data_IF_868598747258
#
_entry.id   IF_868598747258
#
_cell.length_a   1.000
_cell.length_b   1.000
_cell.length_c   1.000
_cell.angle_alpha   90.00
_cell.angle_beta   90.00
_cell.angle_gamma   90.00
#
_symmetry.space_group_name_H-M   'P 1'
#
loop_
_entity.id
_entity.type
_entity.pdbx_description
1 polymer ?
#
# COMPACT_ATOMS: atom_id res chain seq x y z
N UNK A 1 -11.02 5.93 8.44
CA UNK A 1 -9.78 5.52 8.63
C UNK A 1 -9.39 5.51 10.51
N UNK A 2 -8.78 4.81 10.82
CA UNK A 2 -8.42 5.45 12.00
C UNK A 2 -6.45 5.00 12.24
N UNK A 3 -5.67 6.19 12.37
CA UNK A 3 -4.31 6.25 13.11
C UNK A 3 -3.62 6.90 11.67
N UNK A 4 -4.81 7.60 10.66
CA UNK A 4 -3.84 8.42 9.97
C UNK A 4 -2.86 9.17 9.85
N UNK A 5 -3.29 9.76 11.10
CA UNK A 5 -2.20 10.87 11.51
C UNK A 5 -0.54 10.34 11.71
N UNK A 6 -0.19 9.01 11.76
CA UNK A 6 0.71 8.35 11.72
C UNK A 6 1.68 8.54 10.43
N UNK A 7 0.74 8.95 9.32
CA UNK A 7 1.22 9.25 7.80
C UNK A 7 1.10 10.73 7.71
N UNK A 8 0.15 11.16 7.82
CA UNK A 8 0.17 12.92 8.12
C UNK A 8 1.87 13.26 8.69
N UNK A 9 1.87 13.07 9.93
CA UNK A 9 3.18 12.96 10.26
C UNK A 9 4.60 12.62 9.53
N UNK A 10 4.56 11.49 9.12
CA UNK A 10 5.68 11.10 8.08
C UNK A 10 5.70 12.06 7.23
N UNK A 11 4.67 12.35 6.04
CA UNK A 11 4.45 13.49 5.04
C UNK A 11 4.74 14.83 5.61
N UNK A 12 4.68 15.40 6.50
CA UNK A 12 4.60 16.45 7.05
C UNK A 12 6.40 16.75 7.42
N UNK A 13 6.97 15.74 7.66
CA UNK A 13 8.48 15.67 7.99
C UNK A 13 8.98 15.17 6.44
N UNK A 14 8.38 15.46 5.43
CA UNK A 14 8.70 15.54 3.69
C UNK A 14 9.26 13.97 3.41
N UNK A 15 8.74 13.21 3.85
CA UNK A 15 8.83 11.49 3.76
C UNK A 15 7.89 10.89 2.93
N UNK A 16 7.62 10.32 2.21
CA UNK A 16 6.78 9.09 0.92
C UNK A 16 6.70 7.90 2.19
N UNK A 17 5.28 7.52 1.84
CA UNK A 17 4.75 6.57 2.63
C UNK A 17 4.28 5.47 1.46
N UNK A 18 4.60 4.40 1.63
CA UNK A 18 4.72 2.68 1.74
C UNK A 18 3.27 2.22 2.34
N UNK A 19 2.31 1.91 1.51
CA UNK A 19 1.23 1.17 2.19
C UNK A 19 1.18 -0.01 1.70
N UNK A 20 1.24 -1.14 2.58
CA UNK A 20 0.71 -2.00 2.11
C UNK A 20 -0.58 -2.62 2.26
N UNK A 21 -0.97 -3.32 1.38
CA UNK A 21 -2.91 -3.18 1.25
C UNK A 21 -3.02 -4.99 0.92
N UNK A 22 -4.23 -5.40 1.35
CA UNK A 22 -5.09 -6.83 0.51
C UNK A 22 -6.21 -6.49 0.03
N UNK A 23 -6.34 -7.67 -0.62
CA UNK A 23 -8.23 -7.76 -1.47
C UNK A 23 -8.96 -8.04 -0.38
N UNK A 24 -8.58 -7.93 0.74
CA UNK A 24 -9.72 -7.65 1.99
C UNK A 24 -10.73 -7.01 1.80
N UNK A 25 -12.05 -7.06 1.97
CA UNK A 25 -13.32 -6.27 2.16
C UNK A 25 -13.47 -5.24 1.25
N UNK A 26 -13.63 -4.32 0.81
CA UNK A 26 -13.89 -3.44 -0.42
C UNK A 26 -12.80 -2.41 -0.44
N UNK A 27 -11.69 -2.58 -0.75
CA UNK A 27 -10.19 -1.94 -0.75
C UNK A 27 -10.42 -1.36 -2.28
N UNK A 28 -11.44 -1.08 -2.89
CA UNK A 28 -11.84 -0.10 -4.03
C UNK A 28 -12.28 0.83 -3.68
N UNK A 29 -12.83 1.37 -2.70
CA UNK A 29 -13.05 2.66 -1.65
C UNK A 29 -11.92 3.25 -0.68
N UNK A 30 -10.35 2.57 -1.17
CA UNK A 30 -9.10 3.03 -0.45
C UNK A 30 -8.46 4.38 -0.82
N UNK A 31 -9.38 4.69 -2.20
CA UNK A 31 -8.66 6.18 -2.53
C UNK A 31 -9.30 7.13 -1.60
N UNK A 32 -10.91 7.28 -1.59
CA UNK A 32 -11.10 8.14 -0.65
C UNK A 32 -10.27 8.78 0.96
N UNK A 33 -9.05 7.64 1.16
CA UNK A 33 -8.13 8.16 2.34
C UNK A 33 -7.94 9.64 2.17
N UNK A 34 -7.96 10.19 0.91
CA UNK A 34 -7.49 11.53 -0.12
C UNK A 34 -8.61 12.65 0.81
N UNK A 35 -9.57 11.87 1.24
CA UNK A 35 -10.57 13.22 2.25
C UNK A 35 -10.06 13.21 3.80
N UNK A 36 -9.13 12.37 4.21
CA UNK A 36 -9.17 12.03 5.84
C UNK A 36 -7.81 12.56 6.45
N UNK A 37 -6.92 12.80 5.39
CA UNK A 37 -5.45 13.88 5.58
C UNK A 37 -5.94 14.82 6.06
N UNK A 38 -4.64 15.11 6.84
CA UNK A 38 -5.22 16.82 7.04
C UNK A 38 -5.10 17.78 5.98
N UNK A 39 -5.85 19.16 6.13
CA UNK A 39 -6.58 20.01 5.01
C UNK A 39 -4.26 20.36 4.30
N UNK A 40 -3.86 20.07 5.35
CA UNK A 40 -2.36 20.91 5.55
C UNK A 40 -1.69 20.77 4.62
N UNK A 41 -1.33 19.48 4.41
CA UNK A 41 0.03 18.42 4.04
C UNK A 41 -0.91 17.98 3.04
N UNK A 42 -2.20 17.83 2.19
CA UNK A 42 -2.73 17.52 1.29
C UNK A 42 -2.36 18.10 -0.09
N UNK A 43 -2.42 19.64 -0.17
CA UNK A 43 -1.63 19.96 -1.62
C UNK A 43 -0.56 19.70 -2.12
N UNK A 44 0.58 19.29 -1.18
CA UNK A 44 1.90 18.74 -1.81
C UNK A 44 1.91 17.38 -1.41
N UNK A 45 0.93 16.59 -1.44
CA UNK A 45 0.97 15.13 -1.19
C UNK A 45 0.22 14.53 -2.67
N UNK A 46 1.14 13.73 -3.25
CA UNK A 46 0.25 12.47 -3.74
C UNK A 46 -0.19 11.35 -3.31
N UNK A 47 -1.46 10.91 -3.56
CA UNK A 47 -2.07 9.74 -3.33
C UNK A 47 -1.59 9.14 -4.36
N UNK A 48 -1.40 7.89 -4.25
CA UNK A 48 -0.78 6.73 -5.48
C UNK A 48 -1.39 5.79 -4.82
N UNK A 49 -1.66 4.64 -6.34
CA UNK A 49 -2.21 2.89 -6.15
C UNK A 49 -1.31 2.58 -7.53
N UNK A 50 -1.13 1.18 -6.67
CA UNK A 50 -0.47 0.56 -7.95
C UNK A 50 -0.91 -0.28 -8.60
N UNK A 51 -0.88 -0.79 -9.84
CA UNK A 51 -2.27 -1.35 -10.79
C UNK A 51 -1.39 -1.85 -11.53
N UNK A 52 -1.79 -3.19 -12.25
CA UNK A 52 -1.91 -3.96 -13.73
C UNK A 52 -2.89 -3.63 -14.47
N UNK A 53 -2.23 -3.29 -15.79
CA UNK A 53 -3.51 -2.89 -16.81
C UNK A 53 -4.19 -3.88 -16.86
N UNK A 54 -5.32 -3.94 -17.28
CA UNK A 54 -6.05 -5.08 -17.22
C UNK A 54 -6.56 -5.32 -18.96
N UNK A 55 -6.89 -6.59 -19.70
CA UNK A 55 -6.37 -7.13 -20.82
C UNK A 55 -7.73 -6.25 -21.43
N UNK A 56 -9.10 -5.85 -20.46
CA UNK A 56 -10.57 -5.11 -21.04
C UNK A 56 -10.20 -3.90 -21.34
N UNK A 57 -9.63 -3.18 -22.41
CA UNK A 57 -9.51 -1.51 -22.07
C UNK A 57 -10.42 -1.18 -21.56
N UNK A 58 -11.89 -1.33 -21.92
CA UNK A 58 -13.03 -0.62 -21.55
C UNK A 58 -12.64 -0.30 -19.71
N UNK A 59 -12.54 -1.76 -19.20
CA UNK A 59 -13.02 -1.81 -17.91
C UNK A 59 -11.57 -1.05 -16.98
N UNK A 60 -10.30 -1.29 -17.80
CA UNK A 60 -8.61 -0.81 -17.76
C UNK A 60 -9.51 1.09 -17.28
N UNK A 61 -10.15 1.59 -18.41
CA UNK A 61 -10.33 2.77 -18.31
C UNK A 61 -10.91 3.28 -17.14
N UNK A 62 -12.87 2.07 -17.17
CA UNK A 62 -13.01 2.72 -16.07
C UNK A 62 -12.78 2.32 -14.54
N UNK A 63 -12.23 1.74 -14.64
CA UNK A 63 -11.12 1.17 -13.26
C UNK A 63 -10.61 2.56 -12.66
N UNK A 64 -9.89 2.63 -13.42
CA UNK A 64 -8.76 4.25 -13.55
C UNK A 64 -9.35 5.28 -13.42
N UNK A 65 -10.72 5.56 -13.92
CA UNK A 65 -11.36 6.76 -13.74
C UNK A 65 -11.88 6.34 -12.30
N UNK A 66 -12.56 5.34 -11.88
CA UNK A 66 -13.36 5.24 -10.69
C UNK A 66 -12.31 5.49 -9.65
N UNK A 67 -10.87 5.03 -9.66
CA UNK A 67 -9.83 5.34 -8.63
C UNK A 67 -9.27 6.52 -8.58
N UNK A 68 -9.44 7.62 -9.70
CA UNK A 68 -8.98 8.99 -9.76
C UNK A 68 -10.45 9.90 -8.92
N UNK A 69 -11.51 9.46 -9.11
CA UNK A 69 -12.38 10.69 -8.52
C UNK A 69 -12.19 11.13 -7.13
N UNK A 70 -11.13 10.69 -6.57
CA UNK A 70 -10.33 11.10 -4.82
C UNK A 70 -9.01 11.94 -5.36
N UNK A 71 -8.87 12.26 -6.34
CA UNK A 71 -7.38 13.16 -6.53
C UNK A 71 -6.07 12.06 -6.17
N UNK A 72 -6.44 10.80 -6.75
CA UNK A 72 -5.36 9.91 -6.91
C UNK A 72 -4.86 9.41 -8.23
N UNK A 73 -3.47 9.14 -8.10
CA UNK A 73 -2.63 8.58 -9.33
C UNK A 73 -2.81 7.19 -9.52
N UNK A 74 -2.77 6.55 -10.84
CA UNK A 74 -2.56 5.22 -10.69
C UNK A 74 -1.28 4.61 -11.67
N UNK A 75 -0.58 4.60 -10.72
CA UNK A 75 1.30 3.40 -11.18
C UNK A 75 1.41 2.51 -11.61
N UNK A 76 1.32 2.44 -13.36
CA UNK A 76 2.03 0.97 -13.65
C UNK A 76 3.08 -0.34 -12.65
N UNK A 77 2.84 -1.57 -11.87
CA UNK A 77 3.40 -2.22 -11.18
C UNK A 77 4.67 -2.30 -12.29
N UNK A 78 5.18 -1.83 -13.67
CA UNK A 78 6.09 -1.75 -14.75
C UNK A 78 7.07 -0.49 -14.09
N UNK A 79 6.16 0.65 -14.17
CA UNK A 79 6.94 1.96 -14.15
C UNK A 79 6.74 2.81 -12.90
N UNK A 80 6.28 1.82 -11.48
CA UNK A 80 5.93 2.63 -10.19
C UNK A 80 7.43 3.13 -9.72
N UNK A 81 8.54 2.57 -9.68
CA UNK A 81 9.64 2.81 -9.36
C UNK A 81 10.20 4.01 -10.14
N UNK A 82 10.10 4.16 -11.28
CA UNK A 82 10.35 5.44 -12.25
C UNK A 82 9.59 6.56 -11.47
N UNK A 83 7.93 6.06 -11.47
CA UNK A 83 7.10 7.11 -11.44
C UNK A 83 6.86 7.88 -9.51
N UNK A 84 7.35 7.22 -9.04
CA UNK A 84 7.96 7.22 -7.35
C UNK A 84 9.38 8.47 -7.38
N UNK A 85 10.14 7.83 -8.17
CA UNK A 85 11.51 8.65 -8.35
C UNK A 85 11.64 9.97 -8.91
N UNK A 86 10.19 10.27 -10.04
CA UNK A 86 10.42 11.36 -10.59
C UNK A 86 9.76 12.13 -9.29
N UNK A 87 8.05 11.43 -8.67
CA UNK A 87 8.07 12.40 -7.56
C UNK A 87 8.45 13.02 -6.40
N UNK A 88 9.86 12.04 -6.03
CA UNK A 88 10.81 12.31 -5.26
C UNK A 88 11.89 13.18 -5.66
N UNK A 89 12.34 13.61 -7.20
CA UNK A 89 12.83 14.86 -7.74
C UNK A 89 12.38 15.85 -7.84
N UNK A 90 11.01 16.11 -7.70
CA UNK A 90 10.21 16.98 -7.90
C UNK A 90 9.74 17.54 -6.17
N UNK A 91 10.69 16.92 -5.25
CA UNK A 91 10.22 17.45 -4.11
C UNK A 91 9.12 16.68 -3.24
N UNK A 92 7.76 16.04 -4.14
CA UNK A 92 6.59 15.80 -3.68
C UNK A 92 6.61 14.66 -3.15
N UNK A 93 5.93 14.80 -2.05
CA UNK A 93 5.95 13.47 -1.09
C UNK A 93 4.14 12.21 -1.42
N UNK A 94 4.83 11.82 -1.45
CA UNK A 94 3.88 10.17 -2.10
C UNK A 94 3.07 9.50 -0.72
N UNK A 95 2.27 8.90 -0.91
CA UNK A 95 1.25 7.67 -0.27
C UNK A 95 0.93 6.77 -0.89
N UNK A 96 1.65 6.14 -1.02
CA UNK A 96 1.75 5.08 -2.18
C UNK A 96 1.27 3.48 -1.94
N UNK A 97 0.00 3.16 -2.07
CA UNK A 97 -0.80 1.36 -1.96
C UNK A 97 -0.21 0.56 -2.93
N UNK A 98 0.28 -0.16 -2.30
CA UNK A 98 0.67 -1.51 -2.73
C UNK A 98 -0.04 -3.04 -2.38
N UNK A 99 -1.17 -3.67 -3.32
CA UNK A 99 -1.16 -5.05 -2.72
C UNK A 99 -0.59 -6.00 -3.20
N UNK A 100 -0.02 -6.46 -1.85
CA UNK A 100 1.09 -7.55 -2.13
C UNK A 100 0.80 -8.79 -1.55
N UNK A 101 -0.56 -9.43 -1.32
CA UNK A 101 -1.16 -10.51 -0.92
C UNK A 101 -1.26 -11.50 -2.33
N UNK A 102 -1.02 -11.47 -3.42
CA UNK A 102 -1.01 -12.10 -4.53
C UNK A 102 0.54 -13.08 -4.31
N UNK A 103 0.40 -14.06 -5.10
CA UNK A 103 1.37 -14.66 -5.17
C UNK A 103 2.60 -14.07 -5.96
N UNK A 104 4.05 -13.86 -5.68
CA UNK A 104 4.81 -13.26 -6.90
C UNK A 104 4.95 -13.89 -8.30
N UNK A 105 5.50 -13.23 -9.18
CA UNK A 105 5.59 -13.76 -10.85
C UNK A 105 6.76 -14.93 -10.54
N UNK A 106 6.71 -15.96 -11.61
CA UNK A 106 8.01 -16.88 -11.02
C UNK A 106 9.00 -16.72 -11.73
N UNK A 107 9.57 -17.02 -10.85
CA UNK A 107 10.87 -16.02 -10.66
C UNK A 107 11.60 -15.00 -9.28
N UNK A 108 10.14 -15.08 -9.31
CA UNK A 108 10.29 -13.35 -7.79
C UNK A 108 10.36 -14.25 -6.44
N UNK A 109 10.09 -14.76 -6.43
CA UNK A 109 9.81 -15.97 -4.95
C UNK A 109 11.15 -15.98 -4.20
N UNK A 110 11.49 -14.48 -4.26
CA UNK A 110 12.76 -14.13 -2.96
C UNK A 110 13.11 -14.38 -1.70
N UNK A 111 11.13 -14.47 -1.38
CA UNK A 111 11.03 -14.70 0.05
C UNK A 111 10.05 -15.06 0.58
N UNK A 112 10.35 -16.69 1.22
CA UNK A 112 9.28 -18.05 1.57
C UNK A 112 9.21 -18.05 3.33
N UNK A 113 7.78 -17.84 3.55
CA UNK A 113 7.42 -17.97 4.65
C UNK A 113 6.47 -19.31 4.85
N UNK A 114 6.63 -18.89 6.69
CA UNK A 114 5.15 -19.92 7.10
C UNK A 114 4.43 -19.04 7.07
N UNK A 115 3.04 -19.30 6.08
CA UNK A 115 2.01 -18.41 6.13
C UNK A 115 0.17 -18.88 6.10
N UNK A 116 -0.59 -19.42 7.52
CA UNK A 116 -1.26 -20.04 7.32
C UNK A 116 -1.22 -21.10 7.65
N UNK A 117 0.05 -21.88 8.06
CA UNK A 117 0.38 -22.74 8.19
C UNK A 117 1.01 -23.76 6.50
N UNK A 118 1.20 -22.83 5.87
CA UNK A 118 2.01 -23.08 4.64
C UNK A 118 2.84 -22.69 4.56
N UNK A 119 4.17 -23.30 3.39
CA UNK A 119 5.43 -22.70 2.89
C UNK A 119 4.76 -21.38 2.05
N UNK A 120 4.63 -20.34 1.73
CA UNK A 120 4.27 -19.40 0.71
C UNK A 120 5.28 -18.23 0.32
N UNK A 121 5.30 -18.36 -0.79
CA UNK A 121 6.36 -17.18 -1.29
C UNK A 121 5.58 -15.30 -1.62
N UNK A 122 6.13 -14.69 -0.54
CA UNK A 122 5.56 -13.11 -0.48
C UNK A 122 6.34 -12.21 -0.97
N UNK A 123 5.54 -11.13 -1.84
CA UNK A 123 5.93 -10.16 -2.92
C UNK A 123 7.36 -9.50 -1.88
N UNK A 124 8.38 -9.23 -2.73
CA UNK A 124 9.22 -8.55 -1.75
C UNK A 124 9.39 -7.02 -2.47
N UNK A 125 8.65 -7.12 -3.87
CA UNK A 125 9.10 -5.64 -4.40
C UNK A 125 8.73 -4.54 -3.64
N UNK A 126 8.03 -4.46 -3.23
CA UNK A 126 7.23 -3.23 -2.77
C UNK A 126 8.03 -2.98 -1.47
N UNK A 127 9.20 -3.66 -0.64
CA UNK A 127 9.64 -3.76 0.28
C UNK A 127 11.26 -2.97 -0.52
N UNK A 128 11.56 -3.81 -1.26
CA UNK A 128 12.74 -3.23 -2.36
C UNK A 128 12.19 -1.88 -2.64
N UNK A 129 11.24 -1.36 -3.20
CA UNK A 129 11.52 -0.01 -2.95
C UNK A 129 11.07 1.25 -2.25
N UNK A 130 10.35 0.51 -1.41
CA UNK A 130 10.52 1.19 -0.39
C UNK A 130 12.14 1.79 0.69
N UNK A 131 12.61 0.57 0.52
CA UNK A 131 14.00 0.57 1.34
C UNK A 131 14.58 1.54 0.27
N UNK A 132 15.14 1.06 -1.34
CA UNK A 132 15.89 2.24 -2.03
C UNK A 132 15.01 3.84 -2.10
N UNK A 133 14.15 4.01 -1.36
CA UNK A 133 13.75 5.18 -1.83
C UNK A 133 13.67 6.01 -0.13
N UNK A 134 14.11 5.41 0.99
CA UNK A 134 13.95 5.56 2.34
C UNK A 134 12.55 5.73 2.89
N UNK A 135 11.28 5.54 2.10
CA UNK A 135 9.90 5.67 2.31
C UNK A 135 9.97 5.04 3.92
N UNK A 136 9.10 5.79 4.62
CA UNK A 136 7.91 5.07 5.49
C UNK A 136 6.99 4.12 5.40
N UNK A 137 6.53 2.99 6.24
CA UNK A 137 5.74 1.95 5.42
C UNK A 137 5.18 1.64 6.86
N UNK A 138 3.62 1.41 5.80
CA UNK A 138 2.75 1.41 7.12
C UNK A 138 1.82 0.28 6.32
N UNK A 139 0.76 -1.31 7.30
CA UNK A 139 -0.04 -1.76 6.94
C UNK A 139 -1.58 -1.27 7.39
N UNK A 140 -2.55 -1.23 6.23
CA UNK A 140 -3.71 -1.04 6.69
C UNK A 140 -4.76 -2.06 6.85
N UNK A 141 -5.08 -2.23 7.91
CA UNK A 141 -6.02 -3.57 7.94
C UNK A 141 -7.16 -3.04 8.28
N UNK A 142 -8.06 -3.70 6.95
CA UNK A 142 -9.74 -3.37 6.54
C UNK A 142 -10.16 -4.28 7.37
N UNK A 143 -11.22 -4.23 8.25
CA UNK A 143 -12.16 -4.69 8.49
C UNK A 143 -14.02 -4.58 8.34
N UNK A 144 -14.50 -5.45 8.44
CA UNK A 144 -16.09 -5.08 7.66
C UNK A 144 -17.11 -5.09 9.14
N UNK A 145 -17.26 -4.05 9.83
CA UNK A 145 -17.95 -4.62 10.85
C UNK A 145 -19.62 -4.68 10.98
N UNK A 146 -20.12 -4.59 9.91
CA UNK A 146 -21.28 -4.36 9.15
C UNK A 146 -21.41 -4.18 7.42
N UNK A 147 -22.80 -4.53 7.01
CA UNK A 147 -22.84 -4.26 5.54
C UNK A 147 -22.61 -2.42 5.10
N UNK A 148 -22.02 -2.26 4.06
CA UNK A 148 -21.90 -0.30 3.95
C UNK A 148 -20.61 -0.08 5.10
N UNK A 149 -20.30 -0.72 6.10
CA UNK A 149 -19.21 0.22 6.69
C UNK A 149 -17.82 -0.88 7.01
N UNK A 150 -16.72 -0.25 6.44
CA UNK A 150 -15.56 -0.41 6.37
C UNK A 150 -14.78 0.27 7.48
N UNK A 151 -14.00 -0.12 8.39
CA UNK A 151 -13.18 0.07 9.70
C UNK A 151 -11.70 0.34 8.88
N UNK A 152 -10.52 0.93 8.29
CA UNK A 152 -9.30 0.62 8.02
C UNK A 152 -8.36 1.92 9.62
N UNK A 153 -7.51 0.61 10.00
CA UNK A 153 -6.70 1.10 10.77
C UNK A 153 -5.25 0.96 10.35
N UNK A 154 -4.10 1.77 10.94
CA UNK A 154 -2.99 1.92 10.51
C UNK A 154 -2.27 1.54 11.19
N UNK A 155 -1.28 0.15 11.22
CA UNK A 155 -0.63 -0.02 11.45
C UNK A 155 0.96 0.22 11.00
N UNK A 156 2.12 0.71 11.72
CA UNK A 156 3.23 1.41 11.75
C UNK A 156 4.41 0.05 11.28
N UNK A 157 4.57 -0.32 10.23
CA UNK A 157 5.95 -1.02 10.61
C UNK A 157 7.44 -0.27 10.92
N UNK A 158 7.69 0.73 10.02
CA UNK A 158 8.60 1.93 10.40
C UNK A 158 8.60 3.14 9.72
N UNK A 159 9.21 3.82 9.80
CA UNK A 159 9.71 5.33 9.98
C UNK A 159 10.29 5.36 8.67
N UNK A 160 10.95 4.25 8.41
CA UNK A 160 12.65 4.83 7.07
C UNK A 160 13.12 3.18 7.15
N UNK A 161 12.00 2.50 6.06
CA UNK A 161 12.23 1.02 5.25
C UNK A 161 14.41 1.04 4.99
N UNK A 162 14.58 1.78 5.16
CA UNK A 162 16.61 1.69 4.68
C UNK A 162 17.22 1.15 6.09
N UNK A 163 16.82 1.38 7.41
CA UNK A 163 17.61 1.30 8.68
C UNK A 163 17.24 -0.09 8.96
N UNK A 164 15.74 -1.11 8.23
CA UNK A 164 15.44 -2.09 8.09
C UNK A 164 16.24 -3.10 8.26
N UNK A 165 15.84 -4.64 9.11
CA UNK A 165 17.10 -5.51 8.24
C UNK A 165 16.11 -6.01 6.85
N UNK A 166 16.79 -6.38 5.89
CA UNK A 166 16.47 -7.00 4.61
C UNK A 166 14.96 -8.33 4.63
N UNK A 167 14.54 -8.14 4.05
CA UNK A 167 13.07 -8.47 4.23
C UNK A 167 12.16 -9.09 5.65
N UNK A 168 12.69 -8.00 6.46
CA UNK A 168 12.00 -7.37 7.62
C UNK A 168 10.33 -7.01 8.02
N UNK A 169 10.39 -6.30 6.97
CA UNK A 169 9.51 -5.42 6.54
C UNK A 169 8.41 -6.52 6.05
N UNK A 170 9.11 -7.38 4.90
CA UNK A 170 8.14 -8.45 3.99
C UNK A 170 7.43 -9.43 5.26
N UNK A 171 8.30 -9.85 6.04
CA UNK A 171 8.13 -11.00 7.19
C UNK A 171 6.53 -9.95 8.31
N UNK A 172 7.32 -8.82 8.42
CA UNK A 172 6.72 -8.11 9.41
C UNK A 172 4.89 -8.05 8.85
N UNK A 173 5.07 -7.30 7.48
CA UNK A 173 4.04 -7.83 6.62
C UNK A 173 3.18 -9.29 6.51
N UNK A 174 3.82 -10.18 6.14
CA UNK A 174 2.87 -11.36 6.05
C UNK A 174 2.19 -11.53 7.67
N UNK A 175 3.23 -11.47 8.28
CA UNK A 175 2.33 -12.00 9.77
C UNK A 175 1.03 -11.09 9.98
N UNK A 176 1.26 -9.59 9.77
CA UNK A 176 0.13 -8.76 10.33
C UNK A 176 -1.37 -9.26 9.07
N UNK A 177 -0.91 -9.82 7.82
CA UNK A 177 -1.66 -9.92 6.84
C UNK A 177 -2.48 -11.33 7.64
N UNK A 178 -1.71 -12.41 7.55
CA UNK A 178 -1.71 -13.45 8.12
C UNK A 178 -2.79 -13.33 9.65
N UNK A 179 -3.08 -12.55 10.39
CA UNK A 179 -3.56 -12.12 11.38
C UNK A 179 -4.54 -11.54 11.15
N UNK A 180 -4.88 -10.50 10.20
CA UNK A 180 -5.99 -10.18 9.60
C UNK A 180 -6.84 -11.46 9.09
N UNK A 181 -6.46 -12.67 8.44
CA UNK A 181 -6.81 -13.78 7.69
C UNK A 181 -7.94 -14.12 8.52
N UNK A 182 -6.74 -14.15 9.51
CA UNK A 182 -7.31 -15.12 10.90
C UNK A 182 -8.77 -14.28 11.82
N UNK A 183 -8.61 -13.29 12.11
CA UNK A 183 -9.58 -12.52 12.77
C UNK A 183 -10.39 -12.22 11.99
N UNK A 184 -10.65 -12.33 10.87
CA UNK A 184 -11.99 -11.88 9.81
C UNK A 184 -12.01 -12.93 8.42
N UNK A 185 -12.17 -14.18 8.65
CA UNK A 185 -11.83 -14.63 7.19
C UNK A 185 -12.85 -14.65 6.32
N UNK A 186 -13.86 -14.15 6.93
CA UNK A 186 -15.51 -13.65 5.50
C UNK A 186 -15.11 -12.33 5.04
N UNK A 187 -14.24 -11.97 4.88
CA UNK A 187 -13.82 -10.78 4.36
C UNK A 187 -13.02 -10.45 2.65
#
# INVERSE_FOLDING_TARGET
>A
FEGIDVIDDMVAEGKSVVVYLSHCGNWEWIPSVTLWTRHEIRKDLEFCQVYRPLKNEWFDKYFLHLRSRFNSLSFQKRTVLRDLLRLRRDNTPSVTGFMSDQKPSKGDEQYVTMFLNHPTAIITGTETIARKLQMGVVYWDIKKPRRGHYHVSTCLITRDASKEPEMSITATYARLLEQTIIDTPHI
#
